data_IF_039274599806
#
_entry.id   IF_039274599806
#
_cell.length_a   1.000
_cell.length_b   1.000
_cell.length_c   1.000
_cell.angle_alpha   90.00
_cell.angle_beta   90.00
_cell.angle_gamma   90.00
#
_symmetry.space_group_name_H-M   'P 1'
#
loop_
_entity.id
_entity.type
_entity.pdbx_description
1 polymer ?
#
# COMPACT_ATOMS: atom_id res chain seq x y z
N UNK A 1 -28.59 15.78 0.49
CA UNK A 1 -27.82 15.79 2.52
C UNK A 1 -26.87 15.82 2.16
N UNK A 2 -25.99 16.33 2.64
CA UNK A 2 -24.71 16.81 2.95
C UNK A 2 -23.94 16.44 4.37
N UNK A 3 -23.62 14.89 3.87
CA UNK A 3 -23.02 13.77 4.68
C UNK A 3 -21.99 14.69 5.57
N UNK A 4 -22.13 15.13 7.07
CA UNK A 4 -21.22 15.74 7.61
C UNK A 4 -21.26 15.21 8.62
N UNK A 5 -19.79 14.09 8.50
CA UNK A 5 -19.29 12.81 9.79
C UNK A 5 -18.64 14.06 10.82
N UNK A 6 -19.08 13.88 12.05
CA UNK A 6 -18.48 14.78 13.35
C UNK A 6 -17.03 14.64 13.56
N UNK A 7 -16.99 13.02 13.56
CA UNK A 7 -15.69 12.01 13.91
C UNK A 7 -15.60 11.38 12.70
N UNK A 8 -14.28 10.76 12.49
CA UNK A 8 -14.15 9.62 11.30
C UNK A 8 -13.39 8.75 11.81
N UNK A 9 -12.85 7.07 11.65
CA UNK A 9 -12.23 6.50 11.75
C UNK A 9 -11.89 5.96 10.14
N UNK A 10 -10.74 5.85 10.06
CA UNK A 10 -10.07 5.84 9.00
C UNK A 10 -9.48 4.38 8.55
N UNK A 11 -9.96 3.54 7.54
CA UNK A 11 -9.31 2.26 7.66
C UNK A 11 -8.94 2.06 6.07
N UNK A 12 -7.35 1.69 6.23
CA UNK A 12 -6.81 1.36 4.50
C UNK A 12 -6.11 -0.21 4.56
N UNK A 13 -6.08 -0.68 3.78
CA UNK A 13 -5.71 -1.92 3.68
C UNK A 13 -4.19 -1.82 2.45
N UNK A 14 -3.01 -2.00 2.81
CA UNK A 14 -1.71 -2.11 1.03
C UNK A 14 -2.03 -0.71 0.85
N UNK A 15 -2.56 0.13 -0.94
CA UNK A 15 -2.48 1.09 -1.00
C UNK A 15 -3.41 1.96 -0.24
N UNK A 16 -4.37 1.56 0.29
CA UNK A 16 -5.19 2.69 1.07
C UNK A 16 -4.75 3.35 2.12
N UNK A 17 -3.53 2.08 2.85
CA UNK A 17 -2.62 3.27 4.10
C UNK A 17 -1.84 4.58 2.99
N UNK A 18 -1.27 4.30 1.86
CA UNK A 18 -0.87 5.56 1.62
C UNK A 18 -1.61 7.12 0.95
N UNK A 19 -2.75 6.51 1.19
CA UNK A 19 -4.42 7.61 0.95
C UNK A 19 -3.80 7.90 2.37
N UNK A 20 -4.67 7.12 2.93
CA UNK A 20 -4.28 7.75 4.78
C UNK A 20 -3.36 8.70 5.21
N UNK A 21 -2.19 7.96 4.92
CA UNK A 21 -1.20 8.64 5.33
C UNK A 21 -0.98 10.30 4.99
N UNK A 22 -1.26 10.15 3.37
CA UNK A 22 -1.15 11.86 2.68
C UNK A 22 -1.97 12.34 3.25
N UNK A 23 -3.27 11.96 3.25
CA UNK A 23 -4.53 12.48 4.04
C UNK A 23 -4.53 13.16 5.44
N UNK A 24 -4.19 12.48 6.21
CA UNK A 24 -3.63 12.71 7.69
C UNK A 24 -2.42 14.19 7.52
N UNK A 25 -1.66 14.27 6.68
CA UNK A 25 -0.59 15.57 6.19
C UNK A 25 -1.17 16.69 5.70
N UNK A 26 -2.34 16.46 5.28
CA UNK A 26 -3.62 17.60 4.22
C UNK A 26 -4.32 18.52 5.40
N UNK A 27 -3.85 19.85 5.05
CA UNK A 27 -4.49 21.09 5.66
C UNK A 27 -5.93 21.13 5.49
N UNK A 28 -6.97 21.14 6.33
CA UNK A 28 -8.32 21.50 6.16
C UNK A 28 -8.98 20.20 5.24
N UNK A 29 -8.73 19.12 6.10
CA UNK A 29 -10.17 18.52 5.85
C UNK A 29 -11.31 18.80 6.29
N UNK A 30 -12.82 18.37 6.44
CA UNK A 30 -14.05 18.94 6.00
C UNK A 30 -14.54 17.80 7.37
N UNK A 31 -13.84 16.72 7.57
CA UNK A 31 -13.88 16.52 9.13
C UNK A 31 -12.64 15.96 9.93
N UNK A 32 -13.35 15.61 11.25
CA UNK A 32 -12.13 15.39 12.22
C UNK A 32 -11.62 14.10 12.51
N UNK A 33 -10.69 13.39 12.41
CA UNK A 33 -9.97 12.08 12.53
C UNK A 33 -9.62 11.73 13.82
N UNK A 34 -10.53 10.66 14.06
CA UNK A 34 -10.18 10.41 15.51
C UNK A 34 -9.53 8.93 15.40
N UNK A 35 -9.48 8.15 14.52
CA UNK A 35 -8.48 6.90 14.91
C UNK A 35 -8.31 6.48 13.60
N UNK A 36 -7.02 5.85 12.99
CA UNK A 36 -6.52 4.96 12.09
C UNK A 36 -6.35 4.04 12.07
N UNK A 37 -6.82 2.80 10.98
CA UNK A 37 -6.12 1.92 11.16
C UNK A 37 -6.07 1.38 9.53
N UNK A 38 -4.12 1.15 9.80
CA UNK A 38 -3.25 0.75 8.62
C UNK A 38 -3.18 -0.92 8.59
N UNK A 39 -3.95 -1.64 7.49
CA UNK A 39 -3.75 -2.99 7.66
C UNK A 39 -2.76 -3.44 6.65
N UNK A 40 -2.07 -4.15 6.44
CA UNK A 40 -0.66 -4.89 5.81
C UNK A 40 -0.23 -3.41 4.93
N UNK A 41 0.09 -2.11 5.45
CA UNK A 41 0.25 -0.94 4.63
C UNK A 41 1.53 -0.44 4.46
N UNK A 42 0.78 -0.28 3.00
CA UNK A 42 2.53 0.74 2.21
C UNK A 42 2.19 1.98 2.33
N UNK A 43 3.42 2.19 2.28
CA UNK A 43 3.90 4.10 2.33
C UNK A 43 5.27 4.32 2.92
N UNK A 44 5.94 2.77 2.87
CA UNK A 44 7.41 2.90 3.41
C UNK A 44 7.65 2.48 1.76
N UNK A 45 8.77 2.94 1.23
CA UNK A 45 9.58 2.94 -0.16
C UNK A 45 10.52 1.08 0.05
N UNK A 46 9.89 0.32 -0.89
CA UNK A 46 10.64 -0.88 -0.41
C UNK A 46 12.14 -0.74 -0.72
N UNK A 47 13.16 -1.75 -0.07
CA UNK A 47 14.42 -1.86 -0.64
C UNK A 47 14.48 -2.81 -1.34
N UNK A 48 14.93 -2.52 -2.23
CA UNK A 48 15.00 -2.97 -4.20
C UNK A 48 16.49 -3.89 -3.75
N UNK A 49 16.23 -5.00 -3.43
CA UNK A 49 17.20 -5.98 -3.99
C UNK A 49 18.07 -5.53 -5.32
N UNK A 50 19.37 -6.49 -5.28
CA UNK A 50 20.64 -6.05 -6.64
C UNK A 50 19.65 -7.02 -7.92
N UNK A 51 18.80 -8.00 -7.67
CA UNK A 51 18.32 -9.41 -8.29
C UNK A 51 17.21 -8.22 -8.79
N UNK A 52 16.14 -7.52 -7.98
CA UNK A 52 15.35 -6.38 -8.64
C UNK A 52 15.85 -5.48 -9.26
N UNK A 53 17.15 -5.10 -9.43
CA UNK A 53 17.82 -3.86 -10.14
C UNK A 53 17.92 -4.59 -11.53
N UNK A 54 18.37 -5.83 -11.96
CA UNK A 54 18.93 -6.45 -12.55
C UNK A 54 17.51 -6.60 -13.23
N UNK A 55 17.02 -7.45 -12.80
CA UNK A 55 15.70 -7.04 -13.74
C UNK A 55 14.34 -5.87 -14.35
N UNK A 56 15.05 -4.80 -13.25
CA UNK A 56 14.50 -3.68 -14.13
C UNK A 56 15.41 -3.33 -15.25
N UNK A 57 16.85 -3.52 -15.10
CA UNK A 57 17.61 -3.16 -16.29
C UNK A 57 16.82 -3.50 -17.69
N UNK A 58 16.92 -5.24 -17.61
CA UNK A 58 16.32 -6.32 -18.57
C UNK A 58 15.28 -5.61 -18.96
N UNK A 59 14.43 -5.61 -18.00
CA UNK A 59 12.85 -5.01 -18.75
C UNK A 59 13.53 -3.56 -19.42
N UNK A 60 14.27 -2.48 -19.31
CA UNK A 60 14.48 -1.52 -20.16
C UNK A 60 15.19 -1.86 -21.55
N UNK A 61 16.33 -2.39 -21.22
CA UNK A 61 16.71 -2.78 -22.83
C UNK A 61 16.01 -4.07 -23.50
N UNK A 62 15.18 -4.87 -23.04
CA UNK A 62 13.92 -5.82 -23.73
C UNK A 62 12.76 -4.58 -24.46
N UNK A 63 12.47 -3.41 -23.82
CA UNK A 63 11.80 -2.37 -24.27
C UNK A 63 12.56 -1.67 -24.92
N UNK A 64 13.73 -1.00 -25.00
CA UNK A 64 14.36 -0.37 -26.33
C UNK A 64 14.40 -1.46 -27.22
N UNK A 65 14.99 -2.47 -27.18
CA UNK A 65 14.78 -3.35 -28.60
C UNK A 65 13.57 -3.85 -29.55
N UNK A 66 12.51 -3.83 -28.54
CA UNK A 66 11.21 -4.15 -29.06
C UNK A 66 10.64 -2.75 -29.27
N UNK A 67 10.91 -1.66 -28.53
CA UNK A 67 10.46 -0.33 -29.26
C UNK A 67 11.11 -0.09 -30.53
N UNK A 68 12.67 -0.37 -30.98
CA UNK A 68 13.11 -0.15 -32.21
C UNK A 68 12.32 -0.38 -33.27
N UNK A 69 12.41 0.41 -34.07
CA UNK A 69 11.44 0.39 -35.41
C UNK A 69 11.22 -0.35 -36.10
N UNK A 70 12.32 -0.92 -36.89
CA UNK A 70 11.91 -2.28 -37.57
C UNK A 70 11.39 -3.51 -36.96
N UNK A 71 12.02 -3.52 -35.21
CA UNK A 71 11.30 -4.65 -34.95
C UNK A 71 9.79 -4.35 -34.46
N UNK A 72 9.54 -3.19 -34.10
CA UNK A 72 8.05 -2.74 -34.05
C UNK A 72 7.32 -2.97 -35.48
N UNK A 73 7.54 -2.76 -36.19
CA UNK A 73 7.06 -3.22 -37.42
C UNK A 73 6.74 -4.84 -37.95
N UNK A 74 8.11 -5.19 -37.49
CA UNK A 74 7.64 -6.93 -37.35
C UNK A 74 6.65 -7.51 -36.50
N UNK A 75 6.64 -7.06 -35.15
CA UNK A 75 5.82 -7.55 -34.16
C UNK A 75 5.30 -6.60 -33.52
N UNK A 76 4.47 -5.95 -34.35
CA UNK A 76 3.48 -4.82 -33.29
C UNK A 76 3.06 -4.81 -32.08
N UNK A 77 2.89 -6.33 -31.23
CA UNK A 77 1.97 -6.61 -29.96
C UNK A 77 3.25 -6.92 -29.22
N UNK A 78 4.65 -7.17 -29.69
CA UNK A 78 5.49 -7.59 -28.75
C UNK A 78 5.91 -7.08 -27.46
N UNK A 79 5.75 -5.64 -27.77
CA UNK A 79 6.62 -4.70 -26.10
C UNK A 79 5.15 -4.83 -25.47
N UNK A 80 3.62 -4.99 -25.94
CA UNK A 80 2.67 -5.20 -24.86
C UNK A 80 2.41 -6.11 -24.52
N UNK A 81 2.37 -7.16 -25.06
CA UNK A 81 2.62 -8.12 -24.43
C UNK A 81 3.77 -8.54 -23.41
N UNK A 82 5.03 -8.29 -23.75
CA UNK A 82 5.86 -8.14 -22.66
C UNK A 82 6.06 -7.09 -21.42
N UNK A 83 5.18 -6.33 -21.77
CA UNK A 83 4.61 -5.17 -20.46
C UNK A 83 3.56 -5.81 -19.58
N UNK A 84 3.02 -6.83 -20.10
CA UNK A 84 1.46 -7.74 -19.88
C UNK A 84 2.17 -9.12 -18.61
N UNK A 85 3.23 -9.46 -19.13
CA UNK A 85 4.00 -10.50 -18.57
C UNK A 85 4.95 -10.32 -17.26
N UNK A 86 5.29 -9.17 -17.25
CA UNK A 86 6.27 -8.24 -16.42
C UNK A 86 5.83 -7.41 -15.44
N UNK A 87 4.40 -7.25 -15.55
CA UNK A 87 3.78 -6.26 -14.64
C UNK A 87 3.01 -6.92 -13.53
N UNK A 88 2.38 -6.50 -12.56
CA UNK A 88 0.97 -6.73 -11.83
C UNK A 88 0.25 -6.49 -12.47
N UNK A 89 -1.30 -7.62 -12.10
CA UNK A 89 -2.03 -7.74 -13.27
C UNK A 89 -3.03 -5.77 -13.11
N UNK A 90 -3.09 -4.97 -11.79
CA UNK A 90 -3.21 -3.90 -12.37
C UNK A 90 -2.45 -2.99 -12.96
N UNK A 91 -1.10 -3.11 -13.02
CA UNK A 91 -0.09 -2.59 -14.23
C UNK A 91 -0.54 -2.81 -15.46
N UNK A 92 -0.86 -4.36 -15.80
CA UNK A 92 -0.98 -5.10 -17.04
C UNK A 92 -2.24 -4.45 -17.53
N UNK A 93 -3.87 -4.09 -16.77
CA UNK A 93 -4.56 -3.60 -17.30
C UNK A 93 -5.37 -2.08 -17.15
N UNK A 94 -4.16 -1.30 -16.40
CA UNK A 94 -4.07 0.17 -16.20
C UNK A 94 -3.85 0.66 -17.61
N UNK A 95 -4.52 1.72 -18.29
CA UNK A 95 -4.15 2.59 -19.31
C UNK A 95 -3.03 3.24 -19.24
N UNK A 96 -2.43 4.05 -20.51
CA UNK A 96 -0.84 4.31 -20.25
C UNK A 96 -0.38 5.28 -19.53
N UNK A 97 -1.91 6.33 -19.01
CA UNK A 97 -1.42 7.00 -17.83
C UNK A 97 -1.74 6.63 -16.90
N UNK A 98 -2.80 5.72 -16.35
CA UNK A 98 -2.40 4.86 -15.38
C UNK A 98 -1.17 4.70 -14.78
N UNK A 99 -0.45 3.63 -15.71
CA UNK A 99 0.79 3.25 -15.35
C UNK A 99 1.90 4.25 -14.78
N UNK A 100 1.97 5.20 -15.44
CA UNK A 100 2.62 6.13 -15.53
C UNK A 100 2.35 6.88 -13.49
N UNK A 101 1.31 6.90 -13.76
CA UNK A 101 0.53 7.30 -11.78
C UNK A 101 1.04 6.52 -11.01
N UNK A 102 0.60 4.99 -11.07
CA UNK A 102 1.17 3.56 -9.97
C UNK A 102 2.44 4.05 -10.44
N UNK A 103 3.42 3.83 -11.33
CA UNK A 103 4.92 3.65 -11.02
C UNK A 103 5.57 4.84 -10.03
N UNK A 104 4.46 5.93 -10.60
CA UNK A 104 5.27 7.59 -9.54
C UNK A 104 4.78 7.30 -7.97
N UNK A 105 3.37 6.46 -7.81
CA UNK A 105 3.19 6.43 -6.75
C UNK A 105 3.43 5.33 -5.77
N UNK A 106 3.56 4.02 -6.69
CA UNK A 106 4.55 2.68 -5.61
C UNK A 106 5.83 2.94 -5.32
N UNK A 107 6.25 4.27 -6.07
CA UNK A 107 7.62 4.36 -5.62
C UNK A 107 8.27 5.91 -4.81
N UNK A 108 6.64 6.55 -4.56
CA UNK A 108 6.78 7.54 -3.38
C UNK A 108 7.28 6.76 -1.98
N UNK A 109 7.78 7.49 -1.32
CA UNK A 109 8.62 7.28 0.01
C UNK A 109 7.37 8.41 1.27
N UNK A 110 6.88 7.51 1.84
CA UNK A 110 6.16 8.75 2.66
C UNK A 110 6.49 8.77 4.15
N UNK A 111 7.84 7.90 4.18
CA UNK A 111 8.42 7.60 5.77
C UNK A 111 8.53 9.01 6.56
N UNK A 112 8.58 10.37 5.88
CA UNK A 112 9.08 11.19 6.13
C UNK A 112 7.64 12.50 7.67
N UNK A 113 6.48 11.71 6.32
CA UNK A 113 5.12 12.08 6.84
C UNK A 113 4.44 10.94 8.01
N UNK A 114 5.12 10.54 8.29
CA UNK A 114 4.72 9.51 9.60
C UNK A 114 4.40 10.12 10.86
N UNK A 115 6.10 10.89 11.40
CA UNK A 115 5.68 11.68 12.53
C UNK A 115 5.12 13.14 12.63
N UNK A 116 4.06 13.37 11.43
CA UNK A 116 3.23 14.68 11.67
C UNK A 116 1.67 13.55 11.59
N UNK A 117 1.47 12.08 12.10
CA UNK A 117 0.19 11.38 12.44
C UNK A 117 0.06 12.08 13.63
N UNK A 118 -1.01 12.75 13.90
CA UNK A 118 -1.25 12.88 15.67
C UNK A 118 -2.54 11.42 16.05
N UNK A 119 -3.15 11.71 15.04
CA UNK A 119 -4.97 10.41 15.37
C UNK A 119 -4.04 9.32 15.96
N UNK A 120 -4.48 8.57 17.40
CA UNK A 120 -4.26 7.30 17.46
C UNK A 120 -4.24 6.08 16.23
N UNK A 121 -3.29 5.84 16.59
CA UNK A 121 -3.07 4.36 15.01
C UNK A 121 -3.00 3.33 15.39
N UNK A 122 -4.22 2.31 15.02
CA UNK A 122 -3.64 0.52 15.30
C UNK A 122 -2.92 0.36 13.67
N UNK A 123 -1.75 -0.41 13.58
CA UNK A 123 -0.93 -1.14 12.26
C UNK A 123 -1.52 -2.50 12.94
N UNK A 124 -1.78 -3.36 11.91
CA UNK A 124 -1.96 -4.95 11.63
C UNK A 124 -1.45 -5.05 10.26
N UNK A 125 -0.83 -6.44 10.74
CA UNK A 125 0.03 -6.91 10.00
C UNK A 125 0.66 -8.19 9.76
N UNK A 126 0.36 -9.18 8.64
CA UNK A 126 0.89 -10.26 8.69
C UNK A 126 1.90 -10.70 8.40
N UNK A 127 2.52 -11.75 9.22
CA UNK A 127 3.54 -11.91 9.90
C UNK A 127 4.55 -12.55 8.77
N UNK A 128 3.95 -13.09 7.47
CA UNK A 128 4.38 -13.50 5.88
C UNK A 128 4.38 -12.34 4.74
N UNK A 129 3.66 -11.54 5.42
CA UNK A 129 3.70 -10.67 4.36
C UNK A 129 4.88 -9.81 3.31
N UNK A 130 5.06 -10.55 2.18
CA UNK A 130 6.30 -10.13 1.27
C UNK A 130 5.76 -9.25 0.39
N UNK A 131 4.35 -8.74 0.50
CA UNK A 131 3.95 -7.10 -0.51
C UNK A 131 4.35 -6.20 0.05
N UNK A 132 3.97 -6.23 1.51
CA UNK A 132 4.16 -4.70 2.67
C UNK A 132 5.06 -5.83 3.49
N UNK A 133 6.18 -5.65 3.72
CA UNK A 133 7.13 -7.11 4.72
C UNK A 133 6.97 -6.51 6.48
N UNK A 134 6.57 -6.82 6.86
CA UNK A 134 6.46 -6.59 8.65
C UNK A 134 7.22 -5.76 9.15
N UNK A 135 8.50 -5.91 8.27
CA UNK A 135 9.51 -4.60 9.04
C UNK A 135 8.95 -2.77 8.28
N UNK A 136 8.30 -2.59 7.57
CA UNK A 136 7.70 -1.91 7.55
C UNK A 136 6.58 -1.04 8.51
N UNK A 137 5.89 -2.16 8.93
CA UNK A 137 4.69 -2.06 9.95
C UNK A 137 5.52 -1.39 11.52
N UNK A 138 6.69 -2.27 11.61
CA UNK A 138 7.77 -1.84 12.83
C UNK A 138 8.05 -0.58 12.84
N UNK A 139 8.57 -0.11 11.74
CA UNK A 139 9.42 1.20 11.08
C UNK A 139 7.93 2.21 11.37
N UNK A 140 6.86 1.98 11.13
CA UNK A 140 5.71 2.92 11.18
C UNK A 140 4.88 2.93 12.47
N UNK A 141 4.98 2.25 13.24
CA UNK A 141 5.55 2.11 14.92
C UNK A 141 5.87 2.74 15.59
N UNK A 142 7.24 2.72 15.18
CA UNK A 142 8.34 3.47 15.27
C UNK A 142 8.34 4.92 15.24
N UNK A 143 7.69 5.68 13.76
CA UNK A 143 7.56 6.86 13.40
C UNK A 143 6.14 7.32 13.91
N UNK A 144 5.56 6.69 14.02
CA UNK A 144 4.08 7.36 14.66
C UNK A 144 3.99 7.77 15.64
N UNK A 145 3.68 8.82 16.33
CA UNK A 145 3.86 9.46 17.70
C UNK A 145 2.50 8.20 18.65
N UNK A 146 1.14 8.39 18.57
CA UNK A 146 0.97 7.29 18.85
C UNK A 146 0.02 6.17 18.16
N UNK A 147 1.29 5.17 17.60
CA UNK A 147 0.36 3.98 16.71
C UNK A 147 0.92 2.55 17.83
N UNK A 148 0.08 1.42 17.55
CA UNK A 148 0.40 0.27 18.08
C UNK A 148 0.29 -1.01 17.60
N UNK A 149 1.04 -1.59 16.50
CA UNK A 149 1.59 -2.45 15.75
C UNK A 149 0.92 -4.38 16.45
N UNK A 150 -0.03 -4.47 16.08
CA UNK A 150 -0.60 -6.16 16.17
C UNK A 150 0.12 -7.14 14.97
N UNK A 151 0.73 -7.67 15.33
CA UNK A 151 1.60 -8.89 14.49
C UNK A 151 0.98 -9.94 14.29
N UNK A 152 -0.26 -10.33 13.12
CA UNK A 152 -0.90 -11.77 13.09
C UNK A 152 0.39 -12.84 12.42
N UNK A 153 -0.08 -13.81 13.07
CA UNK A 153 0.55 -14.92 12.69
C UNK A 153 -0.20 -15.80 11.95
N UNK A 154 0.85 -16.31 10.75
CA UNK A 154 0.22 -17.41 9.83
C UNK A 154 -0.70 -16.69 9.02
N UNK A 155 -0.05 -15.43 8.60
CA UNK A 155 -1.40 -14.45 7.95
C UNK A 155 -0.08 -13.54 7.10
N UNK A 156 0.18 -13.37 5.54
CA UNK A 156 0.17 -12.81 4.72
C UNK A 156 -0.24 -11.49 4.46
N UNK A 157 -0.67 -10.97 3.37
CA UNK A 157 -1.00 -9.60 2.92
C UNK A 157 -2.55 -9.14 2.85
N UNK A 158 -2.95 -10.46 3.41
CA UNK A 158 -4.49 -10.42 3.19
C UNK A 158 -4.55 -10.80 5.02
N UNK A 159 -4.08 -10.11 5.76
CA UNK A 159 -4.00 -10.62 7.21
C UNK A 159 -5.77 -10.69 7.76
N UNK A 160 -6.11 -9.61 7.31
CA UNK A 160 -7.87 -9.57 7.66
C UNK A 160 -8.86 -11.10 7.33
N UNK A 161 -8.15 -11.11 5.99
CA UNK A 161 -9.12 -12.71 5.41
C UNK A 161 -8.49 -13.56 5.55
N UNK A 162 -6.91 -13.95 5.85
CA UNK A 162 -6.50 -14.97 6.64
C UNK A 162 -6.42 -15.19 7.58
N UNK A 163 -6.69 -14.38 8.70
CA UNK A 163 -7.39 -14.61 10.23
C UNK A 163 -8.49 -13.75 10.92
N UNK A 164 -9.56 -13.85 10.06
CA UNK A 164 -10.49 -12.73 10.77
C UNK A 164 -11.14 -13.46 11.87
N UNK A 165 -10.71 -14.39 12.66
CA UNK A 165 -10.67 -14.29 14.08
C UNK A 165 -9.89 -13.42 14.77
N UNK A 166 -8.95 -13.44 14.50
CA UNK A 166 -8.10 -12.49 15.29
C UNK A 166 -8.07 -11.18 14.87
N UNK A 167 -8.55 -10.76 13.99
CA UNK A 167 -8.30 -9.20 13.14
C UNK A 167 -9.54 -8.82 13.76
N UNK A 168 -10.55 -9.38 13.60
CA UNK A 168 -12.11 -8.92 13.91
C UNK A 168 -11.90 -8.84 15.68
N UNK A 169 -11.12 -9.49 16.62
CA UNK A 169 -11.08 -9.25 18.05
C UNK A 169 -10.24 -8.05 18.33
N UNK A 170 -9.03 -7.85 17.09
CA UNK A 170 -7.92 -6.84 17.24
C UNK A 170 -8.78 -5.78 16.99
N UNK A 171 -9.59 -5.73 16.14
CA UNK A 171 -11.03 -4.30 15.08
C UNK A 171 -11.86 -3.89 16.51
N UNK A 172 -12.24 -4.98 17.26
CA UNK A 172 -13.16 -4.67 18.29
C UNK A 172 -12.75 -4.03 19.41
N UNK A 173 -11.78 -4.38 20.24
CA UNK A 173 -10.72 -3.90 20.99
C UNK A 173 -10.61 -2.44 20.70
N UNK A 174 -9.77 -2.36 19.68
CA UNK A 174 -9.32 -0.87 19.41
C UNK A 174 -10.35 0.16 19.35
N UNK A 175 -11.68 -0.24 18.73
CA UNK A 175 -12.74 0.85 18.23
C UNK A 175 -13.52 0.41 19.51
N UNK A 176 -13.16 -0.20 20.49
CA UNK A 176 -14.22 -0.17 22.24
C UNK A 176 -15.14 -0.49 21.94
N UNK A 177 -15.58 -1.54 20.96
CA UNK A 177 -16.99 -2.16 20.59
C UNK A 177 -17.24 -3.28 21.34
N UNK A 178 -18.25 -3.17 22.43
CA UNK A 178 -18.66 -4.16 23.01
C UNK A 178 -19.70 -5.37 22.36
N UNK A 179 -19.49 -6.43 22.97
CA UNK A 179 -19.78 -7.52 22.47
C UNK A 179 -20.98 -7.60 22.33
N UNK A 180 -21.62 -7.27 21.30
CA UNK A 180 -22.76 -7.55 20.98
C UNK A 180 -23.36 -9.70 22.09
N UNK A 181 -24.54 -8.92 22.83
CA UNK A 181 -24.92 -10.68 23.69
C UNK A 181 -25.74 -11.01 22.26
#
# INVERSE_FOLDING_TARGET
ASFNPGKVILLGHSFGGRVIIKLMNRAGLPFAVDKIILVDSAGIRPKRSLKYKLKVLSYKAAKAALGFAPVRLLFPDALENYRKRMGSADYAAASPIMRQTLVKVVNEDLTALLSSIKAPALLVWGVNDTATPLADGKLMEKLIPDAGLVQIADAGHYSFLEQPFIFNRVMKSFLQMEEGV
#
